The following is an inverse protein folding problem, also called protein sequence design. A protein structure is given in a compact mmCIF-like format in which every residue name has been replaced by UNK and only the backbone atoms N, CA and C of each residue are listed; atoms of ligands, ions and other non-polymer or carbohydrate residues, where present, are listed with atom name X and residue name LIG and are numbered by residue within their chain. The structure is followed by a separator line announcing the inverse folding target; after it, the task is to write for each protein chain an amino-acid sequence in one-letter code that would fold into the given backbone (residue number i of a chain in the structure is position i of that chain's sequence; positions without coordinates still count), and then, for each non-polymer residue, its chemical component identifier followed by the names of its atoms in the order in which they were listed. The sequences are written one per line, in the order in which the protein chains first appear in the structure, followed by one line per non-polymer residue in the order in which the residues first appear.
data_IF_548517263259
#
_entry.id   IF_548517263259
#
_cell.length_a   1.000
_cell.length_b   1.000
_cell.length_c   1.000
_cell.angle_alpha   90.00
_cell.angle_beta   90.00
_cell.angle_gamma   90.00
#
_symmetry.space_group_name_H-M   'P 1'
#
loop_
_entity.id
_entity.type
_entity.pdbx_description
1 polymer ?
#
# COMPACT_ATOMS: atom_id res chain seq x y z
N UNK A 1 -8.93 -17.84 -16.60
CA UNK A 1 -8.90 -17.30 -15.33
C UNK A 1 -7.24 -17.84 -14.95
N UNK A 2 -7.07 -19.18 -15.21
CA UNK A 2 -5.95 -19.79 -14.49
C UNK A 2 -4.80 -18.91 -15.27
N UNK A 3 -4.24 -19.13 -16.16
CA UNK A 3 -3.17 -18.19 -17.35
C UNK A 3 -3.16 -16.78 -16.47
N UNK A 4 -4.61 -15.99 -16.41
CA UNK A 4 -3.90 -14.90 -15.65
C UNK A 4 -3.55 -14.80 -14.01
N UNK A 5 -3.88 -15.15 -13.39
CA UNK A 5 -2.99 -15.89 -12.36
C UNK A 5 -1.60 -15.98 -12.28
N UNK A 6 -1.38 -17.16 -13.23
CA UNK A 6 -0.02 -17.95 -13.64
C UNK A 6 0.83 -16.86 -13.80
N UNK A 7 0.30 -15.43 -14.81
CA UNK A 7 1.46 -14.57 -15.14
C UNK A 7 1.49 -13.18 -14.31
N UNK A 8 0.16 -13.04 -13.31
CA UNK A 8 0.16 -12.53 -12.48
C UNK A 8 1.39 -12.75 -11.21
N UNK A 9 0.87 -13.94 -10.70
CA UNK A 9 2.07 -14.27 -10.02
C UNK A 9 3.62 -14.41 -10.16
N UNK A 10 3.91 -14.41 -11.75
CA UNK A 10 5.01 -14.79 -12.19
C UNK A 10 5.91 -13.53 -12.46
N UNK A 11 4.73 -12.61 -12.56
CA UNK A 11 5.64 -11.12 -12.38
C UNK A 11 5.75 -10.36 -11.21
N UNK A 12 5.35 -10.76 -10.26
CA UNK A 12 5.28 -10.95 -8.56
C UNK A 12 6.22 -11.40 -7.73
N UNK A 13 6.84 -12.63 -8.51
CA UNK A 13 7.66 -13.70 -7.28
C UNK A 13 9.16 -12.54 -6.56
N UNK A 14 9.41 -11.41 -7.26
CA UNK A 14 10.21 -11.35 -6.81
C UNK A 14 10.11 -9.67 -5.49
N UNK A 15 8.72 -9.30 -5.47
CA UNK A 15 8.33 -8.55 -4.61
C UNK A 15 7.97 -8.68 -3.70
N UNK A 16 8.10 -8.17 -2.59
CA UNK A 16 8.15 -8.26 -0.51
C UNK A 16 6.68 -7.37 -0.83
N UNK A 17 6.33 -6.96 -1.54
CA UNK A 17 4.72 -6.18 -0.97
C UNK A 17 3.52 -6.96 -1.01
N UNK A 18 3.13 -7.10 0.07
CA UNK A 18 2.02 -7.79 0.92
C UNK A 18 1.10 -8.73 -0.62
N UNK A 19 0.25 -7.29 -0.83
CA UNK A 19 -0.53 -7.47 -1.87
C UNK A 19 0.35 -8.51 -2.99
N UNK A 20 1.96 -8.76 -3.70
CA UNK A 20 2.15 -9.33 -4.34
C UNK A 20 1.99 -10.74 -3.81
N UNK A 21 2.40 -10.93 -2.62
CA UNK A 21 2.97 -12.30 -2.18
C UNK A 21 1.28 -12.95 -1.49
N UNK A 22 -0.03 -12.29 -1.44
CA UNK A 22 -1.21 -12.45 -1.49
C UNK A 22 -1.30 -13.24 -2.93
N UNK A 23 -1.42 -12.66 -4.14
CA UNK A 23 -1.12 -13.31 -5.48
C UNK A 23 -0.13 -14.38 -5.68
N UNK A 24 0.50 -14.82 -5.76
CA UNK A 24 1.30 -15.73 -5.59
C UNK A 24 0.65 -16.80 -4.55
N UNK A 25 0.51 -16.63 -3.59
CA UNK A 25 -0.04 -17.75 -2.42
C UNK A 25 -1.59 -17.77 -2.64
N UNK A 26 -2.54 -17.39 -3.29
CA UNK A 26 -3.50 -17.62 -3.81
C UNK A 26 -3.44 -18.50 -5.37
N UNK A 27 -2.40 -18.42 -6.21
CA UNK A 27 -2.03 -19.17 -7.33
C UNK A 27 -1.76 -20.75 -6.95
N UNK A 28 -0.79 -20.60 -5.46
CA UNK A 28 -0.20 -21.56 -5.14
C UNK A 28 -1.35 -22.52 -4.63
N UNK A 29 -2.19 -22.48 -3.92
CA UNK A 29 -3.32 -22.80 -3.04
C UNK A 29 -4.16 -23.54 -4.06
N UNK A 30 -4.11 -22.90 -5.44
CA UNK A 30 -5.02 -23.67 -6.37
C UNK A 30 -4.02 -24.60 -7.24
N UNK A 31 -2.87 -24.49 -7.32
CA UNK A 31 -1.58 -25.90 -7.58
C UNK A 31 -1.63 -25.16 -9.28
N UNK A 32 -1.83 -23.49 -9.57
CA UNK A 32 -1.27 -23.28 -10.47
C UNK A 32 0.53 -23.30 -10.70
N UNK A 33 0.26 -23.95 -12.01
CA UNK A 33 2.11 -23.33 -12.03
C UNK A 33 2.48 -22.24 -12.41
N UNK A 34 3.15 -21.69 -11.98
CA UNK A 34 3.72 -20.05 -11.71
C UNK A 34 4.96 -20.36 -13.21
N UNK A 35 4.79 -19.70 -14.17
CA UNK A 35 6.03 -20.05 -15.24
C UNK A 35 7.42 -19.39 -14.91
N UNK A 36 8.12 -19.65 -14.98
CA UNK A 36 9.65 -18.58 -15.09
C UNK A 36 9.50 -17.67 -15.33
N UNK A 37 10.17 -16.13 -14.92
CA UNK A 37 10.35 -15.90 -15.87
C UNK A 37 11.85 -14.87 -16.21
N UNK A 38 12.27 -14.62 -16.89
CA UNK A 38 13.69 -14.23 -17.53
C UNK A 38 14.04 -12.96 -17.20
N UNK A 39 13.04 -12.02 -17.05
CA UNK A 39 13.23 -10.27 -16.74
C UNK A 39 12.47 -9.90 -16.31
N UNK A 40 12.26 -9.08 -14.94
CA UNK A 40 11.14 -8.38 -14.44
C UNK A 40 12.02 -6.52 -14.61
N UNK A 41 11.30 -5.99 -15.13
CA UNK A 41 11.67 -4.00 -14.66
C UNK A 41 10.46 -3.58 -13.70
N UNK A 42 11.06 -3.48 -12.61
CA UNK A 42 9.58 -2.75 -11.45
C UNK A 42 9.31 -0.96 -11.76
N UNK A 43 8.44 -0.98 -11.55
CA UNK A 43 8.08 1.12 -12.24
C UNK A 43 7.77 0.80 -10.94
N UNK A 44 8.06 1.57 -10.71
CA UNK A 44 7.68 2.33 -8.70
C UNK A 44 6.39 2.93 -9.12
N UNK A 45 5.49 2.66 -7.98
CA UNK A 45 3.87 3.13 -7.78
C UNK A 45 3.15 2.72 -9.45
N UNK A 46 3.19 2.01 -9.91
CA UNK A 46 2.83 1.65 -11.31
C UNK A 46 2.59 0.37 -12.04
N UNK A 47 3.45 -0.10 -11.78
CA UNK A 47 3.69 -1.75 -12.47
C UNK A 47 4.91 -2.15 -12.70
N UNK A 48 5.06 -3.46 -13.15
CA UNK A 48 5.74 -4.47 -13.71
C UNK A 48 5.59 -4.59 -15.10
N UNK A 49 7.10 -4.73 -15.47
CA UNK A 49 7.25 -4.94 -16.79
C UNK A 49 7.71 -6.86 -17.15
N UNK A 50 7.16 -7.86 -17.44
CA UNK A 50 7.92 -9.10 -17.41
C UNK A 50 7.98 -9.87 -18.70
N UNK A 51 8.94 -10.74 -18.55
CA UNK A 51 9.40 -11.51 -19.65
C UNK A 51 9.40 -12.74 -19.64
N UNK A 52 8.00 -13.61 -19.74
CA UNK A 52 8.08 -15.08 -19.16
C UNK A 52 7.49 -15.76 -20.29
N UNK A 53 8.05 -16.82 -20.32
CA UNK A 53 7.86 -18.03 -21.60
C UNK A 53 7.72 -17.20 -22.85
N UNK A 54 8.64 -16.42 -23.42
CA UNK A 54 9.06 -15.59 -24.18
C UNK A 54 8.22 -14.78 -25.24
N UNK A 55 7.19 -14.63 -23.89
CA UNK A 55 6.63 -13.56 -23.81
C UNK A 55 6.20 -12.03 -22.87
N UNK A 56 5.65 -11.07 -23.77
CA UNK A 56 6.01 -9.74 -22.75
C UNK A 56 4.64 -9.77 -21.65
N UNK A 57 4.77 -9.70 -20.68
CA UNK A 57 4.23 -9.33 -19.65
C UNK A 57 3.75 -7.67 -19.15
N UNK A 58 2.79 -7.13 -19.14
CA UNK A 58 2.53 -5.74 -18.12
C UNK A 58 1.31 -6.09 -17.44
N UNK A 59 1.74 -5.98 -15.96
CA UNK A 59 1.08 -6.34 -14.81
C UNK A 59 0.73 -5.17 -14.49
N UNK A 60 -0.09 -3.93 -13.64
CA UNK A 60 -0.06 -3.04 -13.00
C UNK A 60 -1.20 -1.98 -13.50
N UNK A 61 -0.86 -0.83 -12.74
CA UNK A 61 -2.56 -0.06 -12.74
C UNK A 61 -2.72 0.38 -13.92
N UNK A 62 -4.25 0.80 -14.30
CA UNK A 62 -4.77 1.13 -15.70
C UNK A 62 -3.96 1.93 -16.46
N UNK A 63 -3.69 3.26 -15.65
CA UNK A 63 -3.13 3.90 -16.05
C UNK A 63 -1.77 3.91 -16.92
N UNK A 64 -0.85 2.92 -15.84
CA UNK A 64 0.38 1.95 -16.28
C UNK A 64 0.18 1.48 -17.83
N UNK A 65 -0.85 0.84 -18.28
CA UNK A 65 -1.05 -0.44 -19.06
C UNK A 65 -1.42 0.68 -20.37
N UNK A 66 -1.87 2.25 -20.02
CA UNK A 66 -2.18 2.94 -20.98
C UNK A 66 -1.13 3.76 -21.56
N UNK A 67 -0.08 4.28 -20.84
CA UNK A 67 1.20 4.36 -20.67
C UNK A 67 1.97 3.72 -21.81
N UNK A 68 1.57 2.38 -21.98
CA UNK A 68 2.49 1.44 -22.72
C UNK A 68 1.63 1.45 -23.70
N UNK A 69 0.68 2.11 -23.86
CA UNK A 69 -0.47 1.59 -25.36
C UNK A 69 -1.28 0.76 -25.44
N UNK A 70 -1.38 0.12 -24.68
CA UNK A 70 -2.24 -0.90 -24.31
C UNK A 70 -3.68 -0.55 -24.58
N UNK A 71 -4.76 -1.06 -25.12
CA UNK A 71 -6.24 -0.47 -25.20
C UNK A 71 -6.39 -1.06 -24.38
N UNK A 72 -7.67 -0.69 -23.63
CA UNK A 72 -8.50 -0.95 -22.24
C UNK A 72 -9.91 -0.50 -23.09
N UNK A 73 -10.54 -1.77 -22.93
CA UNK A 73 -12.39 -1.86 -23.42
C UNK A 73 -13.33 -0.74 -22.33
N UNK A 74 -13.74 -0.24 -22.90
CA UNK A 74 -15.46 0.49 -21.94
C UNK A 74 -15.19 -0.83 -21.03
N UNK A 75 -15.66 -1.95 -20.97
CA UNK A 75 -15.76 -2.72 -20.24
C UNK A 75 -15.21 -3.02 -19.06
N UNK A 76 -14.22 -3.38 -19.68
CA UNK A 76 -12.73 -3.42 -18.54
C UNK A 76 -12.62 -1.67 -17.41
N UNK A 77 -12.80 -0.96 -18.34
CA UNK A 77 -12.50 0.49 -17.46
C UNK A 77 -14.05 0.38 -16.46
N UNK A 78 -14.86 -0.01 -16.86
CA UNK A 78 -16.31 -0.43 -15.97
C UNK A 78 -16.35 -1.11 -14.80
N UNK A 79 -15.30 -2.00 -15.00
CA UNK A 79 -14.59 -3.35 -13.76
C UNK A 79 -13.75 -2.67 -13.04
N UNK A 80 -13.11 -1.81 -13.52
CA UNK A 80 -11.81 -1.14 -12.74
C UNK A 80 -13.14 -0.09 -12.04
N UNK A 81 -13.63 0.60 -12.96
CA UNK A 81 -14.18 1.57 -11.40
C UNK A 81 -15.05 0.88 -10.59
N UNK A 82 -15.94 0.04 -10.69
CA UNK A 82 -16.50 -0.76 -9.61
C UNK A 82 -15.97 -1.05 -8.62
N UNK A 83 -14.51 -2.04 -8.62
CA UNK A 83 -13.91 -2.98 -8.10
C UNK A 83 -12.87 -1.62 -7.09
N UNK A 84 -12.72 -0.20 -7.59
CA UNK A 84 -12.23 0.84 -6.87
C UNK A 84 -13.16 1.37 -5.93
N UNK A 85 -14.61 1.18 -6.15
CA UNK A 85 -15.61 1.93 -5.45
C UNK A 85 -16.10 0.66 -4.28
N UNK A 86 -15.40 -0.59 -4.34
CA UNK A 86 -15.31 -1.56 -3.42
C UNK A 86 -14.21 -1.69 -2.54
N UNK A 87 -13.15 -0.83 -2.72
CA UNK A 87 -12.02 -0.92 -2.27
C UNK A 87 -11.14 -2.05 -2.25
N UNK A 88 -11.23 -1.92 -3.81
CA UNK A 88 -10.30 -2.83 -4.37
C UNK A 88 -9.02 -2.45 -5.19
N UNK A 89 -8.24 -2.92 -5.30
CA UNK A 89 -7.01 -2.49 -6.25
C UNK A 89 -6.87 -3.14 -7.37
N UNK A 90 -7.03 -2.86 -8.06
CA UNK A 90 -7.45 -3.51 -9.70
C UNK A 90 -6.03 -3.45 -10.11
N UNK A 91 -5.79 -4.48 -10.65
CA UNK A 91 -4.20 -5.00 -11.46
C UNK A 91 -5.02 -5.61 -12.73
N UNK A 92 -4.22 -4.58 -13.92
CA UNK A 92 -4.64 -5.33 -15.76
C UNK A 92 -3.09 -6.27 -15.57
N UNK A 93 -4.09 -6.61 -16.74
CA UNK A 93 -2.47 -7.69 -17.02
C UNK A 93 -2.89 -7.70 -18.63
N UNK A 94 -1.92 -7.57 -19.37
CA UNK A 94 -1.22 -7.41 -20.91
C UNK A 94 -0.27 -8.44 -21.17
N UNK A 95 -0.67 -9.22 -22.54
CA UNK A 95 0.64 -10.02 -22.75
C UNK A 95 0.59 -9.51 -24.18
N UNK A 96 2.01 -9.56 -24.63
CA UNK A 96 2.09 -9.03 -25.76
C UNK A 96 1.23 -7.54 -26.50
N UNK A 97 0.94 -6.51 -25.28
CA UNK A 97 0.48 -5.33 -25.47
C UNK A 97 -0.95 -5.20 -25.77
N UNK A 98 -2.08 -6.85 -25.81
CA UNK A 98 -3.07 -6.83 -25.55
C UNK A 98 -3.72 -7.11 -24.17
N UNK A 99 -4.41 -6.55 -23.65
CA UNK A 99 -5.16 -6.51 -22.18
C UNK A 99 -5.92 -8.29 -22.31
N UNK A 100 -5.34 -8.97 -21.13
CA UNK A 100 -5.69 -10.75 -21.12
C UNK A 100 -6.87 -10.68 -19.97
N UNK A 101 -6.51 -9.94 -19.01
CA UNK A 101 -7.13 -9.92 -17.66
C UNK A 101 -7.19 -9.00 -16.49
N UNK A 102 -7.50 -9.17 -15.59
CA UNK A 102 -7.59 -8.31 -14.50
C UNK A 102 -7.75 -8.88 -13.12
N UNK A 103 -6.70 -8.98 -12.25
CA UNK A 103 -6.63 -9.15 -10.90
C UNK A 103 -7.09 -8.13 -9.93
N UNK A 104 -8.09 -8.46 -9.14
CA UNK A 104 -8.30 -7.87 -7.99
C UNK A 104 -7.83 -8.00 -6.65
N UNK A 105 -7.36 -7.20 -5.60
CA UNK A 105 -6.56 -7.28 -4.68
C UNK A 105 -7.74 -6.52 -3.82
N UNK A 106 -7.43 -6.93 -2.44
CA UNK A 106 -8.27 -5.69 -1.46
C UNK A 106 -7.59 -6.46 -0.06
N UNK A 107 -6.90 -5.31 0.43
CA UNK A 107 -6.49 -5.20 1.63
C UNK A 107 -7.21 -4.63 2.88
N UNK A 108 -7.27 -6.18 3.49
CA UNK A 108 -8.29 -5.84 4.80
C UNK A 108 -7.77 -4.78 6.03
N UNK A 109 -9.02 -3.95 6.18
CA UNK A 109 -8.91 -2.85 7.32
C UNK A 109 -8.37 -3.80 8.86
N UNK A 110 -7.55 -3.48 9.45
CA UNK A 110 -7.35 -4.12 10.58
C UNK A 110 -8.44 -3.96 11.40
N UNK A 111 -9.17 -5.08 12.09
CA UNK A 111 -10.11 -5.03 12.80
C UNK A 111 -10.39 -3.84 13.94
N UNK A 112 -9.13 -3.82 14.55
CA UNK A 112 -9.12 -2.90 15.97
C UNK A 112 -8.81 -1.25 15.31
N UNK A 113 -8.41 -1.21 14.02
CA UNK A 113 -7.95 0.29 13.49
C UNK A 113 -9.14 1.25 13.73
N UNK A 114 -10.61 1.31 13.67
CA UNK A 114 -11.25 2.12 13.73
C UNK A 114 -11.21 2.61 15.15
N UNK A 115 -11.20 1.93 16.17
CA UNK A 115 -11.28 1.57 17.37
C UNK A 115 -10.07 2.18 17.98
N UNK A 116 -8.60 2.05 17.88
CA UNK A 116 -8.03 2.39 17.96
C UNK A 116 -7.53 4.69 17.37
N UNK A 117 -8.19 4.83 16.13
CA UNK A 117 -8.28 6.22 15.38
C UNK A 117 -9.02 6.87 16.78
N UNK A 118 -10.64 6.21 17.32
CA UNK A 118 -11.42 7.11 18.00
C UNK A 118 -10.89 7.17 19.48
N UNK A 119 -10.06 6.35 19.57
CA UNK A 119 -9.56 6.06 20.97
C UNK A 119 -8.29 7.59 20.83
N UNK A 120 -7.44 7.28 19.97
CA UNK A 120 -6.46 8.91 19.76
C UNK A 120 -7.03 10.06 19.79
N UNK A 121 -8.41 9.83 19.33
CA UNK A 121 -9.08 11.24 19.40
C UNK A 121 -9.30 11.55 20.47
N UNK A 122 -10.10 10.91 21.36
CA UNK A 122 -10.28 11.11 22.23
C UNK A 122 -9.47 11.06 23.50
N UNK A 123 -8.26 10.84 23.60
CA UNK A 123 -6.73 11.18 24.02
C UNK A 123 -6.24 12.09 23.49
N UNK A 124 -6.44 13.39 22.82
CA UNK A 124 -6.30 14.49 22.60
C UNK A 124 -5.43 14.75 20.94
N UNK A 125 -5.58 13.74 19.96
CA UNK A 125 -5.16 13.72 19.22
C UNK A 125 -6.19 14.68 18.14
N UNK A 126 -5.90 15.77 17.68
CA UNK A 126 -6.55 16.61 16.91
C UNK A 126 -6.77 16.82 15.44
N UNK A 127 -5.68 15.49 15.20
CA UNK A 127 -5.47 15.69 13.61
C UNK A 127 -5.05 14.22 13.29
N UNK A 128 -5.48 13.86 11.95
CA UNK A 128 -5.32 12.13 11.70
C UNK A 128 -5.27 12.18 10.22
N UNK A 129 -4.28 12.30 9.71
CA UNK A 129 -4.31 12.22 8.36
C UNK A 129 -3.75 10.93 7.85
N UNK A 130 -4.35 10.11 7.13
CA UNK A 130 -4.13 9.19 6.24
C UNK A 130 -3.27 9.24 4.69
N UNK A 131 -2.28 8.92 4.61
CA UNK A 131 -1.13 9.09 3.33
C UNK A 131 -1.21 7.55 2.47
N UNK A 132 -1.83 7.37 1.57
CA UNK A 132 -1.48 5.90 0.47
C UNK A 132 -1.54 6.38 -0.74
N UNK A 133 -0.98 5.53 -1.48
CA UNK A 133 -0.70 5.30 -2.84
C UNK A 133 -1.77 5.05 -3.41
N UNK A 134 -2.25 4.79 -2.81
CA UNK A 134 -3.69 4.12 -3.63
C UNK A 134 -4.49 4.58 -4.38
N UNK A 135 -5.54 4.90 -5.47
CA UNK A 135 -6.26 5.49 -5.93
C UNK A 135 -7.88 6.37 -5.18
N UNK A 136 -7.90 7.70 -5.68
CA UNK A 136 -8.72 8.54 -4.71
C UNK A 136 -9.96 7.84 -4.33
N UNK A 137 -10.99 7.12 -4.99
CA UNK A 137 -11.68 6.40 -5.07
C UNK A 137 -11.49 5.31 -3.75
N UNK A 138 -10.77 4.56 -3.81
CA UNK A 138 -10.30 3.68 -3.19
C UNK A 138 -9.82 4.16 -1.43
N UNK A 139 -9.17 5.18 -1.43
CA UNK A 139 -9.00 5.68 -0.22
C UNK A 139 -9.89 6.67 0.42
N UNK A 140 -10.71 7.07 -0.45
CA UNK A 140 -11.85 7.91 0.59
C UNK A 140 -13.08 7.00 0.75
N UNK A 141 -13.16 5.62 0.20
CA UNK A 141 -13.97 4.64 0.82
C UNK A 141 -13.34 3.99 2.41
N UNK A 142 -12.20 3.71 2.02
CA UNK A 142 -11.39 3.35 2.88
C UNK A 142 -11.05 4.59 4.62
N UNK A 143 -10.86 5.53 4.15
CA UNK A 143 -11.09 6.95 5.21
C UNK A 143 -12.58 6.78 5.50
N UNK A 144 -13.36 6.73 5.04
CA UNK A 144 -14.91 6.88 5.27
C UNK A 144 -15.28 5.37 6.62
N UNK A 145 -14.81 4.41 6.13
CA UNK A 145 -15.30 3.51 7.16
C UNK A 145 -13.78 3.52 8.46
N UNK A 146 -12.98 4.11 8.30
CA UNK A 146 -12.20 4.29 9.67
C UNK A 146 -12.24 5.75 10.03
N UNK A 147 -13.30 6.36 9.41
CA UNK A 147 -13.60 7.44 9.94
C UNK A 147 -12.39 9.25 10.47
N UNK A 148 -11.53 8.58 8.98
CA UNK A 148 -10.46 9.40 8.83
C UNK A 148 -11.57 10.74 7.93
N UNK A 149 -11.34 11.88 8.18
CA UNK A 149 -11.63 13.27 8.16
C UNK A 149 -10.75 13.79 6.37
N UNK A 150 -9.56 13.62 6.91
CA UNK A 150 -8.39 14.09 6.08
C UNK A 150 -7.62 13.02 5.25
N UNK A 151 -7.56 12.77 4.14
CA UNK A 151 -6.39 11.76 3.33
C UNK A 151 -5.71 12.32 2.11
N UNK A 152 -4.89 11.96 1.95
CA UNK A 152 -4.10 12.10 0.17
C UNK A 152 -3.82 10.83 -0.30
N UNK A 153 -4.42 10.69 -1.78
CA UNK A 153 -4.05 9.46 -1.84
C UNK A 153 -3.06 9.68 -3.29
N UNK A 154 -2.49 8.67 -4.17
CA UNK A 154 -1.79 8.75 -5.05
C UNK A 154 0.08 9.41 -4.48
N UNK A 155 -0.05 8.86 -3.48
CA UNK A 155 1.11 9.96 -2.64
C UNK A 155 2.20 8.77 -2.65
N UNK A 156 3.39 9.42 -3.51
CA UNK A 156 4.64 8.78 -4.07
C UNK A 156 5.48 8.74 -2.63
N UNK A 157 6.47 8.45 -2.12
CA UNK A 157 7.34 8.16 -1.01
C UNK A 157 8.00 9.24 -0.80
N UNK A 158 7.82 10.47 -1.72
CA UNK A 158 8.90 11.71 -1.44
C UNK A 158 7.54 12.71 -1.04
N UNK A 159 6.72 12.45 -1.65
CA UNK A 159 5.62 13.30 -1.26
C UNK A 159 4.70 13.37 -0.15
N UNK A 160 5.14 11.98 0.73
CA UNK A 160 4.87 11.55 1.91
C UNK A 160 5.69 12.42 3.10
N UNK A 161 7.13 13.15 2.26
CA UNK A 161 7.96 13.71 3.11
C UNK A 161 7.43 15.28 3.22
N UNK A 162 6.87 16.06 1.62
CA UNK A 162 6.39 17.06 1.85
C UNK A 162 5.01 16.93 2.69
N UNK A 163 4.31 15.89 2.66
CA UNK A 163 3.19 16.32 3.79
C UNK A 163 3.09 16.29 5.13
N UNK A 164 4.58 15.61 6.00
CA UNK A 164 5.03 15.78 6.87
C UNK A 164 5.37 17.62 7.03
N UNK A 165 6.02 17.47 6.12
CA UNK A 165 7.15 18.98 6.23
C UNK A 165 5.85 20.17 6.37
N UNK A 166 5.08 20.08 5.43
CA UNK A 166 3.50 21.00 5.27
C UNK A 166 3.02 21.15 6.91
N UNK A 167 2.73 20.03 7.69
CA UNK A 167 2.40 20.43 8.83
C UNK A 167 2.69 20.49 9.90
N UNK A 168 4.66 20.45 10.39
CA UNK A 168 5.17 20.76 10.77
C UNK A 168 5.64 22.24 10.33
N UNK A 169 5.44 22.82 9.22
CA UNK A 169 5.59 24.39 8.89
C UNK A 169 4.50 25.17 9.31
N UNK A 170 2.85 24.08 9.37
CA UNK A 170 1.64 24.68 9.66
C UNK A 170 1.94 24.88 11.50
N UNK A 171 2.99 24.43 12.22
CA UNK A 171 2.79 24.23 13.56
C UNK A 171 2.76 23.34 14.00
N UNK A 172 1.87 22.25 13.59
CA UNK A 172 1.73 21.02 14.19
C UNK A 172 3.00 20.08 14.50
N UNK A 173 2.96 19.69 15.93
CA UNK A 173 3.51 18.42 16.23
C UNK A 173 3.14 16.84 15.76
N UNK A 174 4.02 16.61 14.53
CA UNK A 174 3.48 15.46 14.03
C UNK A 174 3.92 14.09 14.17
N UNK A 175 3.36 12.66 14.57
CA UNK A 175 3.72 11.55 14.92
C UNK A 175 3.54 10.72 13.26
N UNK A 176 4.33 10.09 12.84
CA UNK A 176 4.02 9.30 11.83
C UNK A 176 4.30 7.98 11.65
N UNK A 177 3.58 7.32 11.40
CA UNK A 177 3.28 6.28 11.50
C UNK A 177 3.38 5.22 10.30
N UNK A 178 4.33 4.39 10.21
CA UNK A 178 4.74 3.57 9.16
C UNK A 178 4.93 2.20 9.17
N UNK A 179 5.34 1.06 8.25
CA UNK A 179 5.95 -0.33 8.25
C UNK A 179 7.11 -0.06 7.85
N UNK A 180 7.47 1.09 7.43
CA UNK A 180 9.34 1.31 7.44
C UNK A 180 9.80 1.41 6.14
N UNK A 181 9.46 0.52 5.35
CA UNK A 181 10.17 -0.02 4.20
C UNK A 181 10.56 1.56 3.00
N UNK A 182 9.31 1.96 2.85
CA UNK A 182 9.04 3.43 1.97
C UNK A 182 8.95 4.27 2.52
N UNK A 183 8.50 4.32 3.83
CA UNK A 183 8.38 5.65 4.58
C UNK A 183 9.42 5.95 5.83
N UNK A 184 10.65 5.30 5.51
CA UNK A 184 12.03 6.05 6.07
C UNK A 184 11.90 7.07 6.54
N UNK A 185 12.25 7.87 4.93
CA UNK A 185 12.63 9.39 5.37
C UNK A 185 11.74 10.05 5.78
N UNK A 186 10.32 9.66 5.56
CA UNK A 186 9.27 10.36 6.01
C UNK A 186 9.10 9.84 7.61
N UNK A 187 9.27 9.16 7.99
CA UNK A 187 9.41 8.84 9.65
C UNK A 187 10.62 9.31 10.31
N UNK A 188 11.57 9.94 9.60
CA UNK A 188 13.04 10.21 9.74
C UNK A 188 12.75 11.83 9.71
N UNK A 189 11.66 12.39 9.15
CA UNK A 189 11.43 13.99 8.81
C UNK A 189 9.98 13.92 9.84
N UNK A 190 9.53 13.38 10.45
CA UNK A 190 8.65 13.73 11.62
C UNK A 190 9.27 14.09 12.87
N UNK A 191 8.00 14.49 14.09
CA UNK A 191 8.71 15.10 15.47
C UNK A 191 9.11 13.76 16.31
N UNK A 192 8.15 12.58 15.83
CA UNK A 192 8.32 11.22 16.04
C UNK A 192 8.21 10.50 14.99
N UNK A 193 8.86 9.73 14.51
CA UNK A 193 8.54 8.36 13.77
C UNK A 193 8.40 7.34 14.33
N UNK A 194 7.50 6.26 13.79
CA UNK A 194 6.97 4.89 14.43
C UNK A 194 6.70 4.38 13.67
N UNK A 195 8.07 3.34 13.61
CA UNK A 195 7.78 2.16 12.75
C UNK A 195 6.87 0.42 13.54
N UNK A 196 6.18 0.43 12.35
CA UNK A 196 5.29 -1.04 12.76
C UNK A 196 5.39 -2.30 11.97
N UNK A 197 4.95 -3.11 12.14
CA UNK A 197 5.34 -4.56 11.43
C UNK A 197 6.88 -5.15 10.97
N UNK A 198 7.43 -4.95 12.53
CA UNK A 198 9.50 -5.14 12.19
C UNK A 198 9.25 -6.32 12.54
N UNK A 199 9.83 -7.23 11.70
CA UNK A 199 10.60 -8.07 11.96
C UNK A 199 12.46 -7.93 11.92
N UNK A 200 12.86 -7.54 12.97
CA UNK A 200 14.46 -7.63 13.42
C UNK A 200 15.59 -6.72 11.69
N UNK A 201 15.72 -6.43 10.58
CA UNK A 201 16.63 -5.90 10.34
C UNK A 201 16.27 -4.49 9.03
N UNK A 202 15.09 -4.09 9.35
CA UNK A 202 14.66 -3.22 8.37
C UNK A 202 15.06 -1.88 8.43
N UNK A 203 15.80 -1.19 7.61
CA UNK A 203 15.99 0.20 7.26
C UNK A 203 15.16 1.37 8.00
N UNK A 204 13.64 0.92 8.72
CA UNK A 204 13.10 1.49 9.30
C UNK A 204 13.03 1.58 11.09
N UNK A 205 13.70 0.37 11.38
CA UNK A 205 14.20 0.47 12.80
C UNK A 205 15.46 1.54 13.26
N UNK A 206 16.04 1.62 12.12
CA UNK A 206 17.09 2.45 12.04
C UNK A 206 17.11 3.79 11.90
N UNK A 207 15.89 4.61 11.14
CA UNK A 207 15.28 5.73 11.05
C UNK A 207 14.29 6.23 12.15
N UNK A 208 13.61 5.04 12.57
CA UNK A 208 12.30 5.88 13.30
C UNK A 208 13.18 5.89 15.00
N UNK A 209 11.89 6.89 15.60
CA UNK A 209 12.11 7.23 17.50
C UNK A 209 12.04 5.73 18.16
N UNK A 210 10.69 5.24 17.75
CA UNK A 210 9.93 4.13 18.06
C UNK A 210 9.50 3.26 16.96
N UNK A 211 9.85 1.87 17.15
CA UNK A 211 9.69 0.52 16.75
C UNK A 211 8.61 -0.39 17.74
N UNK A 212 7.62 -0.76 17.05
CA UNK A 212 6.58 -1.49 17.34
C UNK A 212 6.87 -2.77 16.99
N UNK A 213 7.04 -3.83 17.72
CA UNK A 213 7.13 -5.45 17.61
C UNK A 213 5.62 -5.69 16.94
N UNK A 214 5.22 -5.94 15.65
CA UNK A 214 4.16 -6.89 15.16
C UNK A 214 3.36 -5.43 14.78
N UNK A 215 2.17 -6.15 14.44
CA UNK A 215 1.37 -5.14 13.51
C UNK A 215 -0.15 -4.80 13.80
N UNK A 216 0.08 -4.89 15.62
CA UNK A 216 -1.24 -4.52 16.19
C UNK A 216 -1.11 -2.87 16.56
N UNK A 217 -2.08 -1.90 15.47
CA UNK A 217 -2.38 -0.81 16.26
C UNK A 217 -2.79 -0.30 17.23
N UNK A 218 -3.14 -1.36 18.50
CA UNK A 218 -3.28 -0.46 20.10
C UNK A 218 -2.47 -0.57 20.44
N UNK A 219 -0.98 -0.91 20.06
CA UNK A 219 0.51 -0.30 20.67
C UNK A 219 0.79 1.11 20.82
N UNK A 220 0.02 1.57 19.70
CA UNK A 220 -0.14 3.21 19.66
C UNK A 220 -0.46 3.70 20.99
N UNK A 221 -1.27 2.96 21.34
CA UNK A 221 -2.14 3.65 22.78
C UNK A 221 -1.22 2.84 23.65
N UNK A 222 -0.59 2.03 24.16
CA UNK A 222 0.14 1.88 25.04
C UNK A 222 1.02 2.69 25.07
N UNK A 223 1.53 3.28 24.16
CA UNK A 223 2.88 4.15 23.94
C UNK A 223 2.69 5.21 24.40
N UNK A 224 1.34 5.73 23.93
CA UNK A 224 0.98 7.25 24.34
C UNK A 224 0.79 7.04 26.04
N UNK A 225 0.22 6.19 26.42
CA UNK A 225 0.10 5.86 27.77
C UNK A 225 1.11 5.65 28.47
N UNK A 226 1.80 4.74 28.52
CA UNK A 226 3.68 4.64 28.68
C UNK A 226 4.30 6.01 28.90
N UNK A 227 4.21 6.85 27.68
CA UNK A 227 5.01 7.87 27.51
C UNK A 227 4.02 9.41 28.81
N UNK A 228 2.67 9.28 29.03
CA UNK A 228 2.46 10.07 30.02
C UNK A 228 2.63 9.43 31.82
N UNK A 229 3.18 8.05 31.80
CA UNK A 229 3.48 8.18 33.35
C UNK A 229 5.00 8.35 33.05
N UNK A 230 5.60 8.43 32.30
CA UNK A 230 6.85 8.78 32.36
C UNK A 230 7.62 10.13 32.43
N UNK A 231 6.61 11.32 32.02
CA UNK A 231 6.98 12.30 31.79
C UNK A 231 5.96 13.01 33.32
N UNK A 232 4.83 12.42 33.78
CA UNK A 232 3.90 12.98 35.10
C UNK A 232 4.96 12.35 36.41
#
# INVERSE_FOLDING_TARGET
PEQVLAYAASSEVHSRHPLAQAVIRFTEERRIEIPPHEQCEVLLGLGMRTRADGRTLLLGRPEFLRSEKVRISAKATGWVTRLRAAAETPLLLAVEGRLVGLVSLRDEIRPEARDVIDALRADGVRRIVMLTGDHPVTAAVVAQELGIDEWRAEVLPEDKQDAIAALRDAGHLVAMVGDGTNDAPALALADIGIAMGITGTDVAVETADVALAGDDLRRLLELRELARRTIG
#
